data_IF_182804833112
#
_entry.id   IF_182804833112
#
_cell.length_a   1.000
_cell.length_b   1.000
_cell.length_c   1.000
_cell.angle_alpha   90.00
_cell.angle_beta   90.00
_cell.angle_gamma   90.00
#
_symmetry.space_group_name_H-M   'P 1'
#
loop_
_entity.id
_entity.type
_entity.pdbx_description
1 polymer ?
#
# COMPACT_ATOMS: atom_id res chain seq x y z
N UNK A 1 2.49 7.01 7.33
CA UNK A 1 1.76 6.35 6.96
C UNK A 1 0.58 7.45 5.69
N UNK A 2 -0.24 7.94 6.66
CA UNK A 2 -1.41 8.95 5.92
C UNK A 2 -0.40 9.66 4.73
N UNK A 3 0.86 10.45 5.47
CA UNK A 3 1.66 11.15 3.72
C UNK A 3 2.19 10.16 2.47
N UNK A 4 2.52 9.08 2.71
CA UNK A 4 2.60 8.37 2.03
C UNK A 4 2.03 7.81 1.23
N UNK A 5 0.55 7.64 1.52
CA UNK A 5 -0.49 7.09 0.44
C UNK A 5 -1.23 8.50 0.01
N UNK A 6 -0.98 9.61 0.77
CA UNK A 6 -1.48 10.98 0.34
C UNK A 6 -0.67 11.26 -1.38
N UNK A 7 0.72 10.86 -1.13
CA UNK A 7 2.00 11.50 -1.93
C UNK A 7 1.60 10.27 -3.42
N UNK A 8 1.31 9.40 -3.28
CA UNK A 8 1.00 8.14 -4.10
C UNK A 8 -0.41 8.96 -4.43
N UNK A 9 -1.35 8.83 -3.88
CA UNK A 9 -2.58 9.53 -4.75
C UNK A 9 -2.42 10.68 -5.39
N UNK A 10 -1.80 11.49 -5.22
CA UNK A 10 -1.50 12.88 -5.81
C UNK A 10 -0.75 12.56 -7.10
N UNK A 11 0.32 11.74 -6.90
CA UNK A 11 0.29 11.01 -8.33
C UNK A 11 -0.23 10.56 -9.13
N UNK A 12 -0.92 9.49 -8.67
CA UNK A 12 -1.88 8.91 -9.75
C UNK A 12 -3.13 9.81 -10.18
N UNK A 13 -3.68 11.09 -9.71
CA UNK A 13 -4.36 11.62 -9.71
C UNK A 13 -4.03 12.25 -11.03
N UNK A 14 -2.45 12.72 -10.86
CA UNK A 14 -1.43 13.15 -12.03
C UNK A 14 -1.25 13.00 -13.28
N UNK A 15 -1.19 11.33 -13.04
CA UNK A 15 -1.28 10.44 -14.28
C UNK A 15 -2.52 10.54 -15.05
N UNK A 16 -3.83 10.23 -14.11
CA UNK A 16 -5.04 10.40 -14.38
C UNK A 16 -5.49 11.78 -15.53
N UNK A 17 -4.94 12.58 -15.14
CA UNK A 17 -4.72 14.19 -15.60
C UNK A 17 -4.40 14.12 -16.96
N UNK A 18 -3.16 13.71 -17.01
CA UNK A 18 -2.42 13.51 -18.36
C UNK A 18 -3.35 12.68 -19.06
N UNK A 19 -3.46 11.50 -19.44
CA UNK A 19 -4.15 10.65 -19.59
C UNK A 19 -5.21 11.41 -19.98
N UNK A 20 -6.12 12.12 -19.64
CA UNK A 20 -6.98 13.06 -19.86
C UNK A 20 -6.63 14.33 -21.10
N UNK A 21 -5.58 14.52 -20.59
CA UNK A 21 -4.90 15.50 -22.00
C UNK A 21 -4.53 14.75 -23.34
N UNK A 22 -3.49 14.04 -22.94
CA UNK A 22 -3.16 12.95 -24.01
C UNK A 22 -3.89 11.95 -24.86
N UNK A 23 -5.03 11.72 -24.23
CA UNK A 23 -6.07 10.91 -25.21
C UNK A 23 -6.58 11.85 -26.50
N UNK A 24 -6.72 13.19 -26.51
CA UNK A 24 -6.93 13.87 -27.05
C UNK A 24 -5.72 14.83 -27.81
N UNK A 25 -4.66 14.45 -27.16
CA UNK A 25 -3.92 15.05 -28.73
C UNK A 25 -4.04 14.18 -30.20
N UNK A 26 -5.02 14.64 -30.80
CA UNK A 26 -4.98 14.24 -32.28
C UNK A 26 -3.66 14.38 -32.67
N UNK A 27 -3.06 13.83 -33.40
CA UNK A 27 -1.70 14.66 -34.65
C UNK A 27 -1.49 15.76 -34.69
N UNK A 28 -0.50 16.19 -34.78
CA UNK A 28 -0.48 18.11 -35.08
C UNK A 28 -0.41 17.77 -36.24
N UNK A 29 -1.72 18.09 -37.23
CA UNK A 29 -2.58 18.12 -38.70
C UNK A 29 -1.37 19.96 -38.37
N UNK A 30 -1.97 19.90 -39.73
CA UNK A 30 -1.58 21.65 -40.66
C UNK A 30 -2.49 22.27 -40.50
N UNK A 31 -3.34 22.27 -39.11
CA UNK A 31 -4.34 23.44 -38.64
C UNK A 31 -3.79 24.41 -38.27
N UNK A 32 -3.22 25.80 -39.39
CA UNK A 32 -3.09 26.81 -38.68
C UNK A 32 -4.58 27.44 -37.71
N UNK A 33 -3.59 28.87 -36.84
CA UNK A 33 -4.58 29.19 -36.11
C UNK A 33 -5.68 29.79 -36.67
N UNK A 34 -5.70 30.18 -38.20
CA UNK A 34 -7.01 30.26 -38.98
C UNK A 34 -8.31 29.32 -39.07
N UNK A 35 -7.53 28.10 -38.89
CA UNK A 35 -8.30 27.22 -39.27
C UNK A 35 -9.55 26.26 -38.06
N UNK A 36 -8.47 26.43 -36.76
CA UNK A 36 -9.08 26.23 -35.68
C UNK A 36 -9.95 27.43 -34.99
N UNK A 37 -9.73 28.46 -35.33
CA UNK A 37 -10.88 30.00 -35.37
C UNK A 37 -11.81 30.13 -36.45
N UNK A 38 -11.56 29.45 -37.56
CA UNK A 38 -12.91 29.05 -38.72
C UNK A 38 -13.76 28.05 -37.82
N UNK A 39 -13.34 27.28 -37.45
CA UNK A 39 -14.25 25.70 -36.62
C UNK A 39 -14.62 26.57 -35.61
N UNK A 40 -13.90 27.46 -34.65
CA UNK A 40 -15.31 27.69 -33.50
C UNK A 40 -15.74 29.16 -33.77
N UNK A 41 -15.57 30.03 -35.28
CA UNK A 41 -16.17 30.67 -35.72
C UNK A 41 -17.38 30.68 -36.25
N UNK A 42 -17.10 29.12 -36.77
CA UNK A 42 -18.44 28.60 -37.55
C UNK A 42 -19.48 27.71 -36.59
N UNK A 43 -18.63 27.39 -35.51
CA UNK A 43 -19.79 26.79 -34.15
C UNK A 43 -20.34 28.13 -33.48
N UNK A 44 -19.55 28.99 -33.24
CA UNK A 44 -20.40 30.88 -33.02
C UNK A 44 -21.64 30.85 -33.82
N UNK A 45 -20.99 30.86 -35.03
CA UNK A 45 -22.27 31.20 -35.98
C UNK A 45 -23.78 30.59 -36.45
N UNK A 46 -23.16 29.15 -35.73
CA UNK A 46 -24.06 28.14 -36.10
C UNK A 46 -25.11 28.40 -34.45
N UNK A 47 -24.82 29.10 -34.09
CA UNK A 47 -25.38 28.97 -32.38
C UNK A 47 -25.74 30.24 -32.52
N UNK A 48 -25.64 31.26 -33.13
CA UNK A 48 -25.90 32.58 -33.33
C UNK A 48 -26.04 34.00 -32.84
N UNK A 49 -26.37 35.06 -33.13
CA UNK A 49 -26.68 35.88 -32.57
C UNK A 49 -27.79 36.04 -31.34
N UNK A 50 -28.05 36.79 -30.21
CA UNK A 50 -29.68 35.85 -29.46
C UNK A 50 -30.99 37.06 -30.44
N UNK A 51 -30.65 38.09 -31.16
CA UNK A 51 -31.68 38.16 -32.31
C UNK A 51 -31.50 37.19 -33.72
N UNK A 52 -30.68 36.31 -34.02
CA UNK A 52 -30.29 35.23 -34.96
C UNK A 52 -30.64 34.30 -34.82
N UNK A 53 -30.57 33.32 -33.25
CA UNK A 53 -31.18 31.91 -33.18
C UNK A 53 -32.30 31.97 -32.97
N UNK A 54 -33.66 32.66 -32.90
CA UNK A 54 -34.74 32.23 -33.45
C UNK A 54 -35.20 31.77 -34.68
N UNK A 55 -34.41 32.19 -35.97
CA UNK A 55 -34.66 32.21 -37.15
C UNK A 55 -33.77 31.31 -37.88
N UNK A 56 -32.29 30.91 -37.06
CA UNK A 56 -32.18 30.05 -37.92
C UNK A 56 -32.87 28.40 -37.25
N UNK A 57 -33.29 28.73 -35.97
CA UNK A 57 -33.88 27.65 -35.47
C UNK A 57 -35.38 27.45 -36.31
N UNK A 58 -35.72 28.34 -36.96
CA UNK A 58 -37.04 28.22 -37.63
C UNK A 58 -36.70 27.43 -39.30
N UNK A 59 -35.39 27.83 -39.11
CA UNK A 59 -34.87 27.58 -40.65
C UNK A 59 -34.75 26.08 -40.44
N UNK A 60 -33.91 25.43 -39.46
CA UNK A 60 -33.61 24.11 -39.18
C UNK A 60 -34.86 23.22 -38.68
N UNK A 61 -36.25 23.80 -38.37
CA UNK A 61 -36.91 23.29 -37.74
C UNK A 61 -37.73 22.80 -39.12
N UNK A 62 -38.05 23.83 -40.02
CA UNK A 62 -38.14 23.82 -41.36
C UNK A 62 -37.70 23.22 -42.22
N UNK A 63 -36.47 23.00 -42.20
CA UNK A 63 -35.80 21.92 -43.24
C UNK A 63 -36.00 20.38 -42.55
N UNK A 64 -35.80 20.06 -41.37
CA UNK A 64 -36.16 18.73 -40.35
C UNK A 64 -37.73 18.71 -41.16
N UNK A 65 -38.63 18.66 -40.89
CA UNK A 65 -40.27 19.10 -41.28
C UNK A 65 -39.99 18.81 -42.89
N UNK A 66 -39.41 19.73 -43.42
CA UNK A 66 -39.57 19.79 -45.19
C UNK A 66 -38.69 17.88 -45.52
N UNK A 67 -37.63 17.67 -44.90
CA UNK A 67 -36.66 16.54 -45.11
C UNK A 67 -37.50 15.17 -44.36
N UNK A 68 -38.66 15.22 -44.10
CA UNK A 68 -39.66 14.28 -43.58
C UNK A 68 -39.18 12.94 -42.50
N UNK A 69 -39.00 13.76 -41.27
CA UNK A 69 -38.18 13.16 -39.69
C UNK A 69 -39.38 13.76 -39.12
N UNK A 70 -40.12 12.99 -38.23
CA UNK A 70 -40.70 13.11 -37.61
C UNK A 70 -40.15 13.78 -35.98
N UNK A 71 -40.36 14.98 -36.35
CA UNK A 71 -39.16 15.47 -35.03
C UNK A 71 -40.79 15.48 -34.14
N UNK A 72 -40.35 14.99 -33.49
CA UNK A 72 -40.75 15.10 -32.04
C UNK A 72 -40.01 16.10 -31.18
N UNK A 73 -40.82 17.12 -30.75
CA UNK A 73 -39.65 18.39 -30.15
C UNK A 73 -39.29 18.00 -29.14
N UNK A 74 -37.98 16.72 -28.66
CA UNK A 74 -37.73 15.76 -27.61
C UNK A 74 -37.62 16.78 -26.21
N UNK A 75 -38.12 16.60 -25.03
CA UNK A 75 -37.78 17.72 -23.74
C UNK A 75 -36.77 18.29 -23.64
N UNK A 76 -35.40 17.66 -24.49
CA UNK A 76 -33.87 17.61 -24.45
C UNK A 76 -33.63 19.24 -24.02
N UNK A 77 -34.49 19.79 -24.90
CA UNK A 77 -34.21 21.50 -25.39
C UNK A 77 -34.32 22.37 -24.10
N UNK A 78 -35.69 22.18 -23.24
CA UNK A 78 -35.36 22.88 -21.73
C UNK A 78 -34.53 22.43 -21.06
N UNK A 79 -34.23 21.06 -20.48
CA UNK A 79 -32.93 20.86 -20.19
C UNK A 79 -31.89 21.53 -19.92
N UNK A 80 -31.69 21.97 -18.55
CA UNK A 80 -30.71 22.97 -18.30
C UNK A 80 -29.11 22.55 -18.93
N UNK A 81 -28.60 23.57 -19.69
CA UNK A 81 -27.35 23.15 -20.39
C UNK A 81 -26.05 23.09 -19.71
N UNK A 82 -26.38 22.99 -17.89
CA UNK A 82 -24.94 23.11 -17.27
C UNK A 82 -24.83 24.71 -16.98
N UNK A 83 -23.92 24.27 -16.37
CA UNK A 83 -22.81 25.83 -16.00
C UNK A 83 -21.89 25.94 -17.31
N UNK A 84 -21.36 27.03 -17.39
CA UNK A 84 -20.37 27.35 -18.52
C UNK A 84 -19.03 26.44 -18.56
N UNK A 85 -18.78 26.43 -16.79
CA UNK A 85 -17.69 25.94 -16.55
C UNK A 85 -18.12 23.85 -16.86
N UNK A 86 -19.49 23.21 -16.30
CA UNK A 86 -19.69 21.89 -17.36
C UNK A 86 -19.32 21.89 -18.20
N UNK A 87 -19.80 22.97 -19.56
CA UNK A 87 -19.47 22.75 -21.11
C UNK A 87 -18.27 22.58 -21.36
N UNK A 88 -17.28 23.78 -20.50
CA UNK A 88 -15.92 23.92 -20.92
C UNK A 88 -15.41 22.49 -20.63
N UNK A 89 -15.71 21.90 -19.36
CA UNK A 89 -15.02 20.37 -19.01
C UNK A 89 -15.51 19.64 -19.96
N UNK A 90 -16.43 19.45 -20.62
CA UNK A 90 -17.40 18.50 -21.68
C UNK A 90 -16.87 18.30 -22.59
N UNK A 91 -16.37 19.67 -22.94
CA UNK A 91 -15.22 19.89 -24.70
C UNK A 91 -14.07 19.57 -24.31
N UNK A 92 -13.61 20.02 -23.03
CA UNK A 92 -11.84 20.13 -22.64
C UNK A 92 -11.63 18.34 -23.06
N UNK A 93 -12.75 17.50 -22.44
CA UNK A 93 -12.17 16.10 -22.72
C UNK A 93 -12.87 15.54 -23.57
N UNK A 94 -13.12 15.78 -24.48
CA UNK A 94 -13.93 14.98 -25.25
C UNK A 94 -12.76 13.91 -26.07
N UNK A 95 -13.83 12.59 -26.10
CA UNK A 95 -12.46 11.99 -26.84
C UNK A 95 -12.10 11.76 -28.08
N UNK A 96 -12.37 12.42 -29.28
CA UNK A 96 -12.01 12.66 -30.15
C UNK A 96 -11.18 13.84 -30.12
N UNK A 97 -10.64 14.48 -29.29
CA UNK A 97 -9.87 15.64 -29.00
C UNK A 97 -9.61 16.65 -30.04
N UNK A 98 -10.88 16.87 -30.86
CA UNK A 98 -10.83 18.18 -31.61
C UNK A 98 -10.46 19.46 -31.46
N UNK A 99 -10.75 19.96 -32.17
CA UNK A 99 -10.30 21.63 -31.97
C UNK A 99 -10.88 22.65 -30.87
N UNK A 100 -12.21 22.34 -30.77
CA UNK A 100 -12.67 22.38 -29.70
C UNK A 100 -12.48 22.22 -28.38
N UNK A 101 -11.66 20.97 -28.54
CA UNK A 101 -11.09 20.34 -26.92
C UNK A 101 -9.62 20.82 -26.84
N UNK A 102 -9.51 21.64 -27.80
CA UNK A 102 -7.69 22.07 -27.50
C UNK A 102 -8.01 23.75 -27.01
N UNK A 103 -9.02 24.09 -27.42
CA UNK A 103 -9.58 25.56 -27.11
C UNK A 103 -10.16 25.86 -25.82
N UNK A 104 -10.99 25.12 -25.51
CA UNK A 104 -11.54 24.72 -24.07
C UNK A 104 -10.11 24.54 -23.23
N UNK A 105 -9.42 23.28 -23.17
CA UNK A 105 -8.31 23.22 -22.50
C UNK A 105 -6.77 24.49 -22.41
N UNK A 106 -6.84 25.37 -23.70
CA UNK A 106 -6.22 26.48 -23.28
C UNK A 106 -6.67 27.80 -22.89
N UNK A 107 -8.42 27.95 -22.02
CA UNK A 107 -8.74 28.55 -22.08
C UNK A 107 -8.85 27.95 -20.28
N UNK A 108 -8.89 26.51 -19.76
CA UNK A 108 -8.77 26.34 -18.80
C UNK A 108 -7.56 26.00 -18.10
N UNK A 109 -6.49 26.34 -19.04
CA UNK A 109 -4.89 25.71 -18.41
C UNK A 109 -4.03 26.81 -17.06
N UNK A 110 -5.03 28.07 -17.08
CA UNK A 110 -4.86 28.71 -15.81
C UNK A 110 -5.80 28.07 -14.96
N UNK A 111 -6.29 27.04 -14.61
CA UNK A 111 -7.36 26.61 -13.53
C UNK A 111 -6.32 25.03 -13.56
N UNK A 112 -5.94 24.33 -14.51
CA UNK A 112 -5.73 23.08 -14.86
C UNK A 112 -4.11 23.19 -14.00
N UNK A 113 -3.15 23.71 -15.15
CA UNK A 113 -1.93 24.05 -14.62
C UNK A 113 -1.58 24.50 -13.14
N UNK A 114 -2.20 24.98 -12.12
CA UNK A 114 -1.43 25.15 -10.97
C UNK A 114 -2.09 24.17 -10.18
N UNK A 115 -3.41 23.05 -10.92
CA UNK A 115 -4.03 21.97 -10.16
C UNK A 115 -2.98 20.83 -10.46
N UNK A 116 -1.58 20.48 -11.51
CA UNK A 116 -1.34 19.47 -11.96
C UNK A 116 0.15 20.20 -10.88
N UNK A 117 0.53 21.00 -11.19
CA UNK A 117 1.61 21.86 -9.95
C UNK A 117 1.43 20.90 -8.78
N UNK A 118 0.14 21.17 -8.26
CA UNK A 118 -0.17 20.84 -6.99
C UNK A 118 -0.16 19.60 -6.51
N UNK A 119 -0.45 18.91 -7.76
CA UNK A 119 -0.41 17.62 -7.48
C UNK A 119 0.56 17.00 -7.70
N UNK A 120 1.60 17.31 -8.49
CA UNK A 120 3.27 17.35 -8.48
C UNK A 120 3.97 17.50 -7.38
N UNK A 121 3.72 18.29 -7.07
CA UNK A 121 4.25 18.87 -5.57
C UNK A 121 4.05 18.02 -4.50
N UNK A 122 2.53 17.26 -4.50
CA UNK A 122 2.13 16.36 -3.17
C UNK A 122 2.43 15.09 -3.19
N UNK A 123 2.73 14.99 -4.98
CA UNK A 123 3.96 13.11 -5.40
C UNK A 123 5.72 12.85 -5.06
N UNK A 124 5.67 14.45 -4.72
CA UNK A 124 7.64 14.78 -4.79
C UNK A 124 7.81 15.22 -3.36
N UNK A 125 6.81 14.01 -2.57
CA UNK A 125 7.11 13.77 -0.79
C UNK A 125 7.99 13.27 -0.43
N UNK A 126 9.14 13.85 0.43
CA UNK A 126 10.42 12.97 0.63
C UNK A 126 10.06 11.63 1.07
N UNK A 127 10.57 10.33 0.47
CA UNK A 127 10.05 8.92 1.39
C UNK A 127 10.96 8.88 2.51
N UNK A 128 10.41 8.31 3.61
CA UNK A 128 10.59 8.54 4.95
C UNK A 128 12.16 7.36 5.20
N UNK A 129 12.79 8.34 6.14
CA UNK A 129 13.73 7.36 6.18
C UNK A 129 13.93 6.22 7.02
N UNK A 130 13.11 6.06 8.16
CA UNK A 130 12.54 5.12 8.89
C UNK A 130 11.24 5.20 9.78
N UNK A 131 11.05 3.72 9.87
CA UNK A 131 9.37 3.66 10.28
C UNK A 131 9.89 2.85 11.63
N UNK A 132 8.53 3.09 12.33
CA UNK A 132 8.48 1.69 13.57
C UNK A 132 7.55 0.67 13.60
N UNK A 133 8.25 -0.42 13.65
CA UNK A 133 7.36 -1.39 13.78
C UNK A 133 7.16 -1.91 15.42
N UNK A 134 6.19 -2.79 15.25
CA UNK A 134 5.73 -3.31 16.51
C UNK A 134 6.07 -4.65 16.95
N UNK A 135 7.07 -5.41 17.84
CA UNK A 135 7.38 -6.27 17.80
C UNK A 135 7.03 -6.81 19.26
N UNK A 136 6.68 -8.00 19.77
CA UNK A 136 6.29 -8.28 20.59
C UNK A 136 5.92 -7.09 21.90
N UNK A 137 4.93 -6.47 21.13
CA UNK A 137 4.27 -5.22 21.56
C UNK A 137 5.21 -4.37 21.98
N UNK A 138 6.75 -4.47 21.55
CA UNK A 138 7.76 -3.31 21.87
C UNK A 138 7.71 -2.44 20.22
N UNK A 139 8.63 -1.36 20.25
CA UNK A 139 8.46 -0.63 19.13
C UNK A 139 10.30 -0.85 18.69
N UNK A 140 9.85 -1.25 17.74
CA UNK A 140 11.12 -1.18 16.94
C UNK A 140 11.74 -0.70 15.74
N UNK A 141 12.67 0.14 15.94
CA UNK A 141 12.90 1.00 14.46
C UNK A 141 13.50 0.77 13.40
N UNK A 142 13.00 0.42 12.32
CA UNK A 142 13.84 0.23 11.05
C UNK A 142 14.04 1.53 10.21
N UNK A 143 14.94 1.32 9.72
CA UNK A 143 16.12 1.87 8.78
C UNK A 143 16.47 1.43 7.79
N UNK A 144 16.31 1.56 6.27
CA UNK A 144 16.82 0.64 4.78
C UNK A 144 18.30 1.11 4.79
N UNK A 145 18.79 -0.42 4.94
CA UNK A 145 20.35 -0.26 5.09
C UNK A 145 21.21 -0.63 6.73
N UNK A 146 20.22 -0.45 7.23
CA UNK A 146 20.93 -0.08 9.14
C UNK A 146 20.62 -1.16 9.58
N UNK A 147 20.59 -1.75 10.79
CA UNK A 147 20.54 -2.75 11.73
C UNK A 147 19.36 -2.49 12.47
N UNK A 148 17.56 -3.12 13.01
CA UNK A 148 17.38 -2.67 13.42
C UNK A 148 17.61 -2.01 15.23
N UNK A 149 17.21 -1.15 15.55
CA UNK A 149 17.32 -0.20 16.55
C UNK A 149 15.68 -0.49 17.58
N UNK A 150 16.31 -1.25 18.81
CA UNK A 150 15.34 -1.87 19.41
C UNK A 150 15.28 -3.17 19.69
N UNK A 151 15.88 -4.16 18.79
CA UNK A 151 15.37 -5.51 19.30
C UNK A 151 16.50 -6.06 20.42
N UNK A 152 17.33 -5.48 20.81
CA UNK A 152 17.59 -5.43 22.13
C UNK A 152 16.91 -5.63 23.33
N UNK A 153 15.68 -4.91 23.18
CA UNK A 153 14.82 -4.63 24.46
C UNK A 153 13.74 -6.13 24.10
N UNK A 154 13.44 -6.56 22.74
CA UNK A 154 12.46 -7.73 22.24
C UNK A 154 13.74 -8.38 22.74
N UNK A 155 15.01 -8.99 22.51
CA UNK A 155 15.77 -10.18 22.64
C UNK A 155 15.38 -10.38 24.60
N UNK A 156 15.89 -9.41 25.25
CA UNK A 156 16.08 -9.36 26.34
C UNK A 156 14.00 -9.78 26.91
N UNK A 157 13.14 -9.02 26.19
CA UNK A 157 11.34 -9.15 26.62
C UNK A 157 11.03 -10.71 26.61
N UNK A 158 12.00 -11.53 25.14
CA UNK A 158 12.10 -12.97 24.95
C UNK A 158 12.79 -14.26 26.10
N UNK A 159 14.06 -13.42 26.53
CA UNK A 159 14.46 -14.10 27.39
C UNK A 159 14.09 -14.52 28.54
N UNK A 160 13.69 -12.78 29.26
CA UNK A 160 12.46 -12.89 30.18
C UNK A 160 11.06 -14.17 30.36
N UNK A 161 10.50 -14.22 29.41
CA UNK A 161 9.33 -15.22 29.11
C UNK A 161 10.21 -16.86 28.97
N UNK A 162 11.30 -16.87 28.82
CA UNK A 162 12.05 -18.40 29.05
C UNK A 162 13.75 -18.31 29.85
N UNK A 163 13.33 -18.02 31.55
CA UNK A 163 13.98 -17.47 32.43
C UNK A 163 14.81 -19.06 31.98
N UNK A 164 15.84 -19.21 32.16
CA UNK A 164 16.84 -20.59 31.99
C UNK A 164 16.29 -21.53 33.61
N UNK A 165 15.98 -22.54 32.90
CA UNK A 165 15.69 -23.77 33.82
C UNK A 165 16.70 -23.66 35.54
N UNK A 166 16.56 -23.33 36.21
CA UNK A 166 17.66 -24.08 37.35
C UNK A 166 17.75 -25.31 37.14
N UNK A 167 19.26 -25.51 37.76
CA UNK A 167 19.68 -26.87 37.41
C UNK A 167 19.13 -27.30 38.42
N UNK A 168 18.93 -29.06 37.58
CA UNK A 168 19.01 -29.96 38.15
C UNK A 168 18.62 -30.00 39.74
N UNK A 169 17.56 -30.20 40.59
CA UNK A 169 17.12 -29.47 42.19
C UNK A 169 17.68 -30.65 42.78
N UNK A 170 18.32 -30.38 43.74
CA UNK A 170 19.54 -30.82 44.78
C UNK A 170 18.07 -32.34 44.89
N UNK A 171 16.95 -32.06 44.81
CA UNK A 171 15.94 -33.46 45.59
C UNK A 171 15.88 -34.49 44.35
N UNK A 172 16.21 -33.89 42.85
CA UNK A 172 16.24 -35.12 42.15
C UNK A 172 17.63 -35.98 41.82
N UNK A 173 18.65 -35.37 42.22
CA UNK A 173 20.01 -35.88 42.64
C UNK A 173 20.01 -36.70 44.00
N UNK A 174 19.28 -36.75 44.81
CA UNK A 174 18.86 -37.12 46.03
C UNK A 174 18.18 -38.31 45.69
N UNK A 175 17.07 -38.29 45.55
CA UNK A 175 16.42 -39.48 45.06
C UNK A 175 17.16 -40.42 44.25
N UNK A 176 17.68 -39.79 43.30
CA UNK A 176 18.28 -40.87 42.55
C UNK A 176 19.75 -41.31 42.91
N UNK A 177 20.19 -40.93 44.33
CA UNK A 177 21.45 -41.49 45.12
C UNK A 177 20.75 -42.16 46.10
N UNK A 178 19.91 -42.04 46.66
CA UNK A 178 19.18 -43.01 47.50
C UNK A 178 18.43 -44.22 46.81
N UNK A 179 18.04 -44.10 45.55
CA UNK A 179 17.72 -45.26 44.79
C UNK A 179 19.25 -46.31 44.32
N UNK A 180 20.24 -45.60 44.50
CA UNK A 180 21.52 -46.45 44.13
C UNK A 180 22.05 -46.45 45.11
N UNK A 181 21.61 -46.59 46.78
CA UNK A 181 22.65 -46.78 47.97
C UNK A 181 21.55 -48.07 47.79
N UNK A 182 19.88 -48.56 47.77
CA UNK A 182 19.76 -49.26 47.97
C UNK A 182 19.72 -50.68 46.78
N UNK A 183 20.40 -50.20 46.17
CA UNK A 183 20.50 -51.30 45.17
C UNK A 183 21.03 -52.69 45.66
N UNK A 184 22.72 -52.53 46.74
CA UNK A 184 23.39 -53.46 46.55
C UNK A 184 23.45 -55.03 47.51
N UNK A 185 22.11 -55.05 48.72
CA UNK A 185 21.68 -55.75 49.67
C UNK A 185 21.35 -56.82 49.34
N UNK A 186 21.26 -57.37 47.86
CA UNK A 186 21.04 -58.95 47.11
C UNK A 186 22.25 -59.53 47.33
N UNK A 187 23.36 -58.93 47.07
CA UNK A 187 24.69 -59.48 47.43
C UNK A 187 24.99 -60.04 48.44
N UNK A 188 24.28 -59.39 49.68
CA UNK A 188 24.88 -59.40 51.13
C UNK A 188 24.19 -61.25 52.17
N UNK A 189 22.81 -60.62 51.66
CA UNK A 189 21.84 -61.71 53.17
C UNK A 189 20.44 -62.15 51.82
N UNK A 190 20.14 -63.28 51.92
CA UNK A 190 18.48 -63.72 51.34
C UNK A 190 17.55 -63.12 52.32
N UNK A 191 17.35 -62.31 52.92
CA UNK A 191 15.99 -62.17 53.82
C UNK A 191 15.36 -61.67 52.81
N UNK A 192 13.53 -61.73 52.98
CA UNK A 192 12.85 -60.65 52.33
C UNK A 192 13.05 -59.55 52.60
N UNK A 193 13.06 -58.98 53.48
CA UNK A 193 13.74 -57.21 53.62
C UNK A 193 14.70 -56.64 52.14
N UNK A 194 15.59 -57.69 52.01
CA UNK A 194 16.42 -57.64 50.63
C UNK A 194 15.55 -57.45 49.75
N UNK A 195 15.01 -58.16 49.45
CA UNK A 195 13.66 -58.11 47.79
C UNK A 195 12.93 -56.63 48.28
N UNK A 196 12.36 -56.47 49.33
CA UNK A 196 11.73 -55.09 49.49
C UNK A 196 12.62 -54.22 49.27
N UNK A 197 13.79 -53.80 49.60
CA UNK A 197 14.42 -52.71 49.64
C UNK A 197 14.72 -52.82 48.01
N UNK A 198 15.12 -53.66 47.21
CA UNK A 198 15.30 -53.61 45.88
C UNK A 198 14.67 -53.41 45.05
N UNK A 199 13.33 -53.52 45.13
CA UNK A 199 12.10 -53.16 44.44
C UNK A 199 12.53 -51.80 44.66
N UNK A 200 11.70 -51.00 45.69
CA UNK A 200 12.36 -49.91 45.74
C UNK A 200 13.02 -49.02 45.74
N UNK A 201 13.89 -49.59 45.52
CA UNK A 201 15.30 -48.58 44.76
C UNK A 201 15.03 -48.88 43.41
N UNK A 202 14.51 -49.67 42.63
CA UNK A 202 14.67 -49.82 41.65
C UNK A 202 13.12 -48.96 41.13
N UNK A 203 12.67 -49.04 41.92
CA UNK A 203 11.41 -48.23 41.61
C UNK A 203 11.55 -46.69 41.82
N UNK A 204 12.43 -46.03 42.69
CA UNK A 204 12.69 -44.67 43.01
C UNK A 204 13.99 -44.73 41.35
N UNK A 205 14.55 -45.72 41.18
CA UNK A 205 15.35 -45.34 39.77
C UNK A 205 14.39 -44.82 38.91
N UNK A 206 13.30 -45.69 38.61
CA UNK A 206 12.39 -45.20 37.48
C UNK A 206 11.57 -44.20 37.31
N UNK A 207 11.09 -43.82 38.83
CA UNK A 207 10.79 -42.54 38.71
C UNK A 207 11.53 -41.01 39.06
N UNK A 208 12.68 -41.54 38.89
CA UNK A 208 13.49 -40.55 38.82
C UNK A 208 13.98 -40.34 37.16
N UNK A 209 14.41 -41.71 36.71
CA UNK A 209 14.89 -41.84 35.19
C UNK A 209 13.48 -41.03 34.16
N UNK A 210 12.54 -41.62 34.77
CA UNK A 210 10.80 -40.42 33.96
C UNK A 210 10.59 -39.24 34.22
N UNK A 211 10.87 -38.84 35.19
CA UNK A 211 10.91 -37.49 35.51
C UNK A 211 12.20 -36.92 34.79
N UNK A 212 13.49 -36.91 34.86
CA UNK A 212 14.82 -36.56 34.33
C UNK A 212 14.69 -36.25 32.75
N UNK A 213 13.60 -37.64 32.28
CA UNK A 213 13.28 -37.43 30.72
C UNK A 213 12.27 -36.34 30.18
N UNK A 214 11.28 -36.45 31.13
CA UNK A 214 10.32 -35.78 31.12
C UNK A 214 10.92 -33.99 31.19
N UNK A 215 12.14 -33.74 32.14
CA UNK A 215 12.64 -32.46 32.60
C UNK A 215 13.30 -31.99 31.09
N UNK A 216 14.22 -33.38 30.89
CA UNK A 216 15.14 -33.20 29.47
C UNK A 216 14.03 -32.77 28.31
N UNK A 217 12.84 -32.94 27.87
CA UNK A 217 11.91 -33.24 26.90
C UNK A 217 11.56 -31.77 26.75
N UNK A 218 11.53 -31.28 28.06
CA UNK A 218 10.55 -29.82 27.92
C UNK A 218 11.48 -28.93 28.09
N UNK A 219 12.98 -28.66 28.41
CA UNK A 219 13.96 -28.38 28.00
C UNK A 219 14.46 -28.31 26.34
N UNK A 220 14.34 -29.17 26.12
CA UNK A 220 14.64 -28.93 24.38
C UNK A 220 12.97 -28.21 23.58
N UNK A 221 12.12 -28.85 24.37
CA UNK A 221 11.00 -27.89 23.67
C UNK A 221 11.18 -26.30 24.12
N UNK A 222 11.09 -26.05 25.31
CA UNK A 222 11.72 -24.86 25.71
C UNK A 222 12.91 -23.98 24.83
N UNK A 223 13.89 -24.30 24.67
CA UNK A 223 14.55 -24.14 23.80
C UNK A 223 13.94 -23.94 22.29
N UNK A 224 13.96 -24.57 21.72
CA UNK A 224 13.27 -25.23 20.31
C UNK A 224 11.81 -23.81 20.63
N UNK A 225 11.57 -23.32 20.99
CA UNK A 225 10.61 -22.44 21.27
C UNK A 225 10.69 -20.98 21.18
N UNK A 226 12.17 -20.88 22.41
CA UNK A 226 12.35 -19.49 22.63
C UNK A 226 13.82 -19.35 21.14
N UNK A 227 13.95 -20.40 20.33
CA UNK A 227 14.93 -20.52 19.57
C UNK A 227 14.18 -19.62 17.94
N UNK A 228 12.84 -20.31 18.16
CA UNK A 228 12.01 -20.09 17.27
C UNK A 228 11.16 -18.43 17.14
N UNK A 229 11.25 -17.80 18.83
CA UNK A 229 10.80 -16.51 19.16
C UNK A 229 11.57 -15.44 18.54
N UNK A 230 12.59 -16.20 18.66
CA UNK A 230 13.56 -15.07 18.25
C UNK A 230 13.89 -14.67 17.33
N UNK A 231 13.69 -16.06 16.31
CA UNK A 231 14.17 -15.97 14.75
C UNK A 231 12.75 -15.32 13.84
N UNK A 232 11.63 -15.35 14.57
CA UNK A 232 10.45 -14.79 14.29
C UNK A 232 10.39 -13.56 14.41
N UNK A 233 11.20 -13.05 15.86
CA UNK A 233 11.16 -11.37 15.86
C UNK A 233 11.85 -11.10 14.99
N UNK A 234 13.22 -11.63 14.57
CA UNK A 234 14.19 -10.28 13.76
C UNK A 234 13.69 -10.46 11.81
N UNK A 235 12.96 -11.78 11.82
CA UNK A 235 12.07 -12.18 10.91
C UNK A 235 11.17 -10.90 10.51
N UNK A 236 10.29 -10.58 11.62
CA UNK A 236 9.60 -9.42 11.14
C UNK A 236 10.31 -8.49 11.27
N UNK A 237 10.94 -7.64 11.67
CA UNK A 237 11.97 -6.83 11.42
C UNK A 237 12.90 -6.80 10.24
N UNK A 238 13.16 -7.67 9.80
CA UNK A 238 13.85 -7.80 8.63
C UNK A 238 12.40 -7.69 7.37
N UNK A 239 11.19 -8.36 7.51
CA UNK A 239 9.78 -8.04 6.84
C UNK A 239 9.84 -6.34 6.55
N UNK A 240 9.58 -5.55 7.65
CA UNK A 240 9.33 -4.56 8.05
C UNK A 240 9.86 -3.45 7.43
N UNK A 241 11.55 -3.59 7.29
CA UNK A 241 13.28 -3.13 7.14
C UNK A 241 12.61 -3.11 5.29
N UNK A 242 11.91 -4.18 4.76
CA UNK A 242 12.48 -4.37 2.86
C UNK A 242 10.75 -3.67 2.86
N UNK A 243 9.37 -4.17 3.46
CA UNK A 243 8.17 -3.26 3.43
C UNK A 243 8.73 -1.53 3.44
N UNK A 244 9.18 -1.02 4.15
CA UNK A 244 9.64 0.31 3.89
C UNK A 244 10.97 0.73 2.88
N UNK A 245 11.87 -0.25 2.32
CA UNK A 245 12.51 -0.43 1.46
C UNK A 245 11.45 0.02 -0.09
N UNK A 246 10.65 -0.93 -0.31
CA UNK A 246 9.74 -1.10 -0.92
C UNK A 246 8.98 0.11 -1.14
N UNK A 247 8.82 0.97 -0.10
CA UNK A 247 7.43 2.13 -0.03
C UNK A 247 8.20 3.22 -0.67
N UNK A 248 9.74 3.19 -0.07
CA UNK A 248 10.76 4.14 -0.21
C UNK A 248 10.73 4.18 -2.18
N UNK A 249 10.92 2.77 -2.83
CA UNK A 249 11.17 2.86 -4.29
C UNK A 249 10.07 3.15 -4.92
N UNK A 250 8.34 2.90 -4.38
CA UNK A 250 7.75 3.31 -4.94
C UNK A 250 7.32 4.77 -4.83
N UNK A 251 7.48 5.31 -3.45
CA UNK A 251 7.70 7.13 -3.52
C UNK A 251 8.33 7.78 -4.56
N UNK A 252 9.91 7.10 -5.03
CA UNK A 252 10.93 7.63 -5.58
C UNK A 252 10.42 7.70 -6.78
N UNK A 253 9.76 6.78 -7.65
CA UNK A 253 9.35 6.32 -8.81
C UNK A 253 8.06 7.05 -9.06
N UNK A 254 6.93 7.62 -7.47
CA UNK A 254 6.38 7.82 -8.25
C UNK A 254 6.63 9.40 -8.07
N UNK A 255 7.88 10.09 -7.47
CA UNK A 255 8.04 11.43 -7.62
C UNK A 255 8.90 11.79 -8.81
N UNK A 256 9.19 11.03 -9.97
CA UNK A 256 9.71 11.09 -10.99
C UNK A 256 8.86 10.89 -11.89
N UNK A 257 7.87 9.93 -12.05
CA UNK A 257 6.44 10.12 -13.20
C UNK A 257 5.59 11.13 -12.84
N UNK A 258 5.81 11.96 -11.64
CA UNK A 258 5.04 13.20 -11.31
C UNK A 258 5.71 14.27 -11.94
N UNK A 259 6.78 14.48 -12.19
CA UNK A 259 7.45 15.10 -13.07
C UNK A 259 7.58 14.93 -14.58
N UNK A 260 7.46 13.67 -14.98
CA UNK A 260 7.11 13.99 -16.15
C UNK A 260 6.09 14.03 -16.63
N UNK A 261 4.79 13.44 -16.23
CA UNK A 261 3.92 14.02 -15.98
C UNK A 261 2.88 15.27 -15.80
N UNK A 262 3.92 16.11 -14.83
CA UNK A 262 3.56 17.69 -15.05
C UNK A 262 4.27 17.97 -17.10
N UNK A 263 5.17 17.80 -17.21
CA UNK A 263 6.08 18.02 -18.39
C UNK A 263 4.66 17.85 -19.84
N UNK A 264 4.30 16.63 -19.57
CA UNK A 264 3.60 16.03 -20.69
C UNK A 264 1.98 16.73 -20.56
N UNK A 265 1.36 17.38 -19.28
CA UNK A 265 0.45 18.22 -19.10
C UNK A 265 0.74 19.61 -19.58
N UNK A 266 2.15 20.40 -19.16
CA UNK A 266 2.42 21.37 -19.87
C UNK A 266 2.28 21.67 -20.99
N UNK A 267 3.05 20.61 -22.21
CA UNK A 267 3.14 20.63 -23.40
C UNK A 267 2.11 20.44 -23.81
N UNK A 268 0.99 19.32 -23.28
CA UNK A 268 -0.32 19.29 -24.00
C UNK A 268 -1.18 20.99 -23.71
N UNK A 269 -1.20 21.84 -22.63
CA UNK A 269 -1.75 22.69 -22.94
C UNK A 269 -0.83 24.01 -23.29
N UNK A 270 -0.39 23.93 -23.90
CA UNK A 270 0.30 25.55 -25.02
C UNK A 270 1.87 26.18 -24.19
N UNK A 271 2.17 25.15 -23.52
CA UNK A 271 3.76 25.18 -23.54
C UNK A 271 4.46 25.49 -24.92
N UNK A 272 3.95 26.06 -25.80
CA UNK A 272 4.62 26.01 -27.03
C UNK A 272 4.24 27.52 -27.94
#
# INVERSE_FOLDING_TARGET
MAGAEEALAAGARLAALRELCAGTAAPAGTDTPATSLAGVLRALVDEGTGEEAPLLRRAAELRAVVENREYTADEQWAAPVGTALELLLADAFTPDGGPLARTARAAGARWLLPNAQRLAAGAATDPPREATASIEHLPVRVRTGAPPDGLDAVDRRIDSRYPGSPVPTRATVAVAAAGAVLLPPLAAWPNALAVIATLAGAGLLVAAAVRWRGEVRQRAERRERHAASLAGARQRAERAAGELGDLRDRLAAAAQRAGDDLDAVKSSLGGG
#
